data_IF_606970547081
#
_entry.id   IF_606970547081
#
_cell.length_a   1.000
_cell.length_b   1.000
_cell.length_c   1.000
_cell.angle_alpha   90.00
_cell.angle_beta   90.00
_cell.angle_gamma   90.00
#
_symmetry.space_group_name_H-M   'P 1'
#
loop_
_entity.id
_entity.type
_entity.pdbx_description
1 polymer ?
#
# COMPACT_ATOMS: atom_id res chain seq x y z
N UNK A 1 -27.77 2.14 3.52
CA UNK A 1 -28.67 0.67 3.10
C UNK A 1 -29.51 0.79 4.62
N UNK A 2 -29.47 0.18 5.69
CA UNK A 2 -30.04 0.55 6.85
C UNK A 2 -30.91 1.54 7.42
N UNK A 3 -30.36 2.98 6.90
CA UNK A 3 -31.30 4.24 7.46
C UNK A 3 -32.55 4.55 6.34
N UNK A 4 -32.67 3.91 4.65
CA UNK A 4 -33.32 3.91 4.43
C UNK A 4 -34.62 2.98 4.39
N UNK A 5 -34.01 1.34 5.13
CA UNK A 5 -35.01 0.51 4.70
C UNK A 5 -35.54 0.35 6.43
N UNK A 6 -35.16 1.17 7.69
CA UNK A 6 -35.18 1.12 8.82
C UNK A 6 -34.95 -0.45 9.27
N UNK A 7 -34.54 -1.40 9.06
CA UNK A 7 -33.79 -2.80 9.50
C UNK A 7 -32.87 -2.87 9.13
N UNK A 8 -32.07 -3.96 10.09
CA UNK A 8 -31.01 -4.40 9.75
C UNK A 8 -30.64 -5.01 8.53
N UNK A 9 -29.51 -4.54 8.01
CA UNK A 9 -29.21 -5.25 6.33
C UNK A 9 -27.52 -5.78 7.07
N UNK A 10 -27.31 -7.09 6.49
CA UNK A 10 -26.12 -8.09 6.20
C UNK A 10 -25.89 -7.33 4.78
N UNK A 11 -24.11 -7.22 4.84
CA UNK A 11 -23.29 -6.96 3.30
C UNK A 11 -22.39 -7.59 3.76
N UNK A 12 -21.88 -8.05 2.91
CA UNK A 12 -20.92 -9.24 2.69
C UNK A 12 -20.26 -9.06 1.26
N UNK A 13 -18.87 -9.39 1.08
CA UNK A 13 -18.22 -9.47 -0.37
C UNK A 13 -17.93 -10.81 -0.65
N UNK A 14 -17.82 -11.15 -1.79
CA UNK A 14 -17.19 -12.38 -2.19
C UNK A 14 -15.90 -12.03 -2.43
N UNK A 15 -14.89 -13.39 -2.48
CA UNK A 15 -13.79 -13.14 -2.71
C UNK A 15 -12.99 -12.61 -3.85
N UNK A 16 -14.16 -12.17 -4.56
CA UNK A 16 -13.55 -11.28 -5.93
C UNK A 16 -13.58 -9.60 -5.38
N UNK A 17 -15.13 -9.35 -5.33
CA UNK A 17 -15.10 -8.46 -4.97
C UNK A 17 -14.08 -7.95 -3.66
N UNK A 18 -13.73 -8.80 -2.32
CA UNK A 18 -12.92 -7.94 -1.79
C UNK A 18 -11.58 -7.91 -2.44
N UNK A 19 -11.16 -8.65 -3.11
CA UNK A 19 -9.58 -8.20 -3.70
C UNK A 19 -9.88 -7.15 -4.97
N UNK A 20 -11.19 -6.74 -5.84
CA UNK A 20 -11.18 -5.89 -6.44
C UNK A 20 -11.70 -4.43 -6.18
N UNK A 21 -12.07 -4.61 -4.79
CA UNK A 21 -12.52 -3.24 -4.37
C UNK A 21 -12.35 -3.20 -2.70
N UNK A 22 -11.68 -3.25 -2.82
CA UNK A 22 -11.13 -2.91 -0.90
C UNK A 22 -9.65 -2.57 -1.35
N UNK A 23 -8.44 -2.46 -0.23
CA UNK A 23 -7.41 -1.74 -0.34
C UNK A 23 -6.06 -2.31 -1.14
N UNK A 24 -5.57 -1.68 -1.57
CA UNK A 24 -4.56 -2.68 -1.93
C UNK A 24 -3.13 -1.64 -1.36
N UNK A 25 -2.21 -2.26 -1.62
CA UNK A 25 -0.89 -1.39 -1.37
C UNK A 25 -0.43 -0.74 -2.50
N UNK A 26 0.35 0.43 -1.86
CA UNK A 26 0.48 1.36 -3.22
C UNK A 26 2.02 1.03 -3.91
N UNK A 27 1.57 0.69 -5.25
CA UNK A 27 2.86 0.42 -6.16
C UNK A 27 3.76 1.57 -6.38
N UNK A 28 4.96 0.70 -6.15
CA UNK A 28 6.05 2.03 -5.26
C UNK A 28 7.22 1.34 -6.28
N UNK A 29 8.03 2.53 -6.95
CA UNK A 29 8.92 2.49 -7.79
C UNK A 29 9.94 3.09 -6.40
N UNK A 30 11.01 2.22 -6.09
CA UNK A 30 12.25 3.19 -5.20
C UNK A 30 13.67 3.19 -6.39
N UNK A 31 14.65 4.04 -6.05
CA UNK A 31 15.76 4.36 -6.04
C UNK A 31 16.31 4.56 -5.31
N UNK A 32 16.68 3.97 -5.22
CA UNK A 32 18.08 3.44 -3.40
C UNK A 32 19.37 4.01 -4.18
N UNK A 33 20.39 4.40 -3.12
CA UNK A 33 21.95 4.51 -3.86
C UNK A 33 22.05 4.56 -1.89
N UNK A 34 23.58 3.37 -1.85
CA UNK A 34 24.16 3.36 -0.25
C UNK A 34 25.72 3.82 -0.89
N UNK A 35 26.30 4.58 0.22
CA UNK A 35 27.57 4.70 0.04
C UNK A 35 27.93 3.93 1.10
N UNK A 36 29.37 3.21 0.90
CA UNK A 36 30.03 1.98 1.64
C UNK A 36 31.39 2.61 1.48
N UNK A 37 31.87 2.97 3.07
CA UNK A 37 33.48 3.31 2.49
C UNK A 37 34.40 2.33 2.73
N UNK A 38 36.18 2.18 2.72
CA UNK A 38 37.02 0.89 2.46
C UNK A 38 36.78 0.01 3.46
N UNK A 39 36.21 0.45 4.41
CA UNK A 39 35.94 -0.38 5.60
C UNK A 39 34.90 -1.57 6.27
N UNK A 40 33.73 -1.26 4.71
CA UNK A 40 32.75 -1.82 4.40
C UNK A 40 31.72 -1.28 5.06
N UNK A 41 31.56 0.09 5.89
CA UNK A 41 30.87 0.70 6.75
C UNK A 41 30.00 1.37 6.07
N UNK A 42 28.18 1.19 6.15
CA UNK A 42 27.31 1.92 5.07
C UNK A 42 27.43 3.59 5.95
N UNK A 43 28.17 4.13 5.02
CA UNK A 43 28.21 6.05 5.81
C UNK A 43 27.32 6.84 5.07
N UNK A 44 26.54 6.45 4.21
CA UNK A 44 25.01 6.91 3.05
C UNK A 44 23.98 6.71 3.07
N UNK A 45 23.19 6.78 2.50
CA UNK A 45 21.92 6.10 2.57
C UNK A 45 21.27 7.47 1.30
N UNK A 46 20.78 7.52 -0.12
CA UNK A 46 19.68 8.20 -0.63
C UNK A 46 18.73 7.32 -0.89
N UNK A 47 17.11 7.52 -1.09
CA UNK A 47 15.83 7.22 -1.72
C UNK A 47 15.10 8.18 -1.93
N UNK A 48 14.95 7.59 -2.86
CA UNK A 48 13.52 8.31 -3.99
C UNK A 48 12.51 7.20 -4.07
N UNK A 49 11.48 7.72 -3.71
CA UNK A 49 10.04 6.88 -3.67
C UNK A 49 8.91 7.30 -4.15
N UNK A 50 9.00 6.82 -5.49
CA UNK A 50 7.41 7.42 -6.28
C UNK A 50 6.62 5.87 -5.67
N UNK A 51 5.12 6.84 -5.33
CA UNK A 51 3.85 5.59 -4.79
C UNK A 51 2.64 5.94 -5.45
N UNK A 52 2.15 5.57 -6.10
CA UNK A 52 0.93 5.43 -6.77
C UNK A 52 -0.38 5.13 -5.67
N UNK A 53 -1.17 5.94 -5.33
CA UNK A 53 -1.80 5.69 -4.40
C UNK A 53 -3.47 5.17 -4.41
N UNK A 54 -3.43 4.63 -5.73
CA UNK A 54 -4.58 4.32 -6.28
C UNK A 54 -5.14 4.96 -7.28
#
# INVERSE_FOLDING_TARGET
LTLRTRRPVRLEFTRTEEFTSSRSRHAQTLHFRTGVDSDGWIVANELRVVANTG
#
